data_IF_282859842665
#
_entry.id   IF_282859842665
#
_cell.length_a   1.000
_cell.length_b   1.000
_cell.length_c   1.000
_cell.angle_alpha   90.00
_cell.angle_beta   90.00
_cell.angle_gamma   90.00
#
_symmetry.space_group_name_H-M   'P 1'
#
loop_
_entity.id
_entity.type
_entity.pdbx_description
1 polymer ?
#
# COMPACT_ATOMS: atom_id res chain seq x y z
N UNK A 1 66.88 -29.70 32.40
CA UNK A 1 65.88 -29.08 31.39
C UNK A 1 64.62 -30.00 31.07
N UNK A 2 63.93 -28.69 30.51
CA UNK A 2 62.65 -29.28 30.22
C UNK A 2 61.05 -29.96 30.70
N UNK A 3 60.22 -29.00 31.19
CA UNK A 3 58.72 -29.06 30.76
C UNK A 3 58.00 -30.05 31.47
N UNK A 4 56.86 -29.86 31.80
CA UNK A 4 55.90 -29.20 31.33
C UNK A 4 54.82 -29.32 32.59
N UNK A 5 54.10 -27.82 32.58
CA UNK A 5 52.68 -27.26 32.26
C UNK A 5 51.15 -28.19 32.98
N UNK A 6 50.29 -27.33 33.54
CA UNK A 6 49.26 -28.07 33.80
C UNK A 6 48.12 -27.39 32.93
N UNK A 7 47.31 -28.40 32.42
CA UNK A 7 46.08 -27.86 31.52
C UNK A 7 44.70 -27.74 32.39
N UNK A 8 44.18 -26.63 32.95
CA UNK A 8 43.08 -26.67 33.06
C UNK A 8 42.41 -26.66 32.26
N UNK A 9 41.26 -27.94 31.85
CA UNK A 9 40.35 -27.69 31.34
C UNK A 9 38.31 -26.82 31.92
N UNK A 10 38.68 -25.61 31.43
CA UNK A 10 37.28 -24.74 31.52
C UNK A 10 36.60 -25.21 30.40
N UNK A 11 35.75 -25.64 30.36
CA UNK A 11 34.35 -25.81 29.49
C UNK A 11 33.35 -24.73 29.58
N UNK A 12 33.55 -23.98 28.50
CA UNK A 12 32.48 -22.67 28.49
C UNK A 12 31.53 -23.16 27.73
N UNK A 13 29.99 -23.06 27.87
CA UNK A 13 28.92 -23.55 27.50
C UNK A 13 28.27 -22.42 27.22
N UNK A 14 28.55 -22.06 25.90
CA UNK A 14 27.61 -20.69 25.44
C UNK A 14 26.34 -21.20 25.04
N UNK A 15 25.30 -20.13 26.03
CA UNK A 15 24.02 -19.84 25.63
C UNK A 15 23.70 -19.27 24.43
N UNK A 16 23.56 -19.59 23.39
CA UNK A 16 22.88 -18.71 22.18
C UNK A 16 21.74 -18.14 22.21
N UNK A 17 21.49 -16.63 22.97
CA UNK A 17 20.17 -16.52 22.52
C UNK A 17 19.55 -16.14 21.49
N UNK A 18 18.99 -16.31 20.91
CA UNK A 18 18.00 -16.44 19.55
C UNK A 18 16.55 -15.21 19.85
N UNK A 19 17.36 -14.31 19.36
CA UNK A 19 16.72 -12.74 18.74
C UNK A 19 15.95 -13.00 18.19
N UNK A 20 14.82 -12.80 18.71
CA UNK A 20 13.48 -13.00 17.70
C UNK A 20 13.31 -11.49 17.56
N UNK A 21 13.60 -11.68 16.02
CA UNK A 21 13.74 -10.33 14.96
C UNK A 21 11.96 -9.75 14.85
N UNK A 22 11.44 -9.09 15.59
CA UNK A 22 10.39 -8.81 15.61
C UNK A 22 10.17 -7.51 14.50
N UNK A 23 10.17 -7.76 13.05
CA UNK A 23 10.10 -6.85 11.72
C UNK A 23 8.94 -6.00 12.97
N UNK A 24 8.79 -4.77 12.27
CA UNK A 24 7.42 -3.95 12.35
C UNK A 24 6.61 -4.26 11.16
N UNK A 25 5.94 -4.83 11.05
CA UNK A 25 4.53 -5.33 10.60
C UNK A 25 3.91 -3.84 10.18
N UNK A 26 4.37 -2.73 9.30
CA UNK A 26 3.46 -1.59 9.28
C UNK A 26 2.07 -2.08 8.97
N UNK A 27 1.47 -1.79 9.42
CA UNK A 27 -0.06 -2.54 8.94
C UNK A 27 -0.48 -1.59 7.64
N UNK A 28 -1.41 -1.99 6.88
CA UNK A 28 -1.93 -1.20 5.36
C UNK A 28 -2.56 -0.22 6.05
N UNK A 29 -2.17 1.20 4.94
CA UNK A 29 -3.37 2.20 5.37
C UNK A 29 -4.50 1.91 4.70
N UNK A 30 -5.39 2.60 5.97
CA UNK A 30 -7.10 2.05 5.57
C UNK A 30 -7.55 3.09 4.43
N UNK A 31 -7.99 3.12 3.47
CA UNK A 31 -8.77 3.77 2.16
C UNK A 31 -9.15 4.80 2.62
N UNK A 32 -10.38 4.72 3.73
CA UNK A 32 -11.45 5.32 4.47
C UNK A 32 -11.13 6.34 5.18
N UNK A 33 -9.69 5.88 6.36
CA UNK A 33 -8.97 7.26 6.81
C UNK A 33 -8.26 8.12 5.26
N UNK A 34 -7.80 7.77 4.45
CA UNK A 34 -6.88 8.47 3.38
C UNK A 34 -8.25 9.50 3.04
N UNK A 35 -9.22 8.34 2.68
CA UNK A 35 -10.31 9.40 2.17
C UNK A 35 -10.85 10.41 3.05
N UNK A 36 -11.16 10.49 4.15
CA UNK A 36 -11.74 11.54 5.15
C UNK A 36 -12.64 10.79 5.40
N UNK A 37 -12.98 11.73 6.48
CA UNK A 37 -15.08 11.58 6.96
C UNK A 37 -15.57 11.46 5.82
N UNK A 38 -16.86 10.36 6.10
CA UNK A 38 -18.16 9.85 5.52
C UNK A 38 -17.58 8.93 4.17
N UNK A 39 -16.20 9.14 3.78
CA UNK A 39 -15.86 7.86 2.69
C UNK A 39 -16.23 6.47 3.05
N UNK A 40 -16.88 5.61 2.47
CA UNK A 40 -17.19 3.91 2.00
C UNK A 40 -16.34 3.76 1.45
N UNK A 41 -15.57 2.05 0.77
CA UNK A 41 -15.70 1.75 -0.37
C UNK A 41 -16.59 1.04 -0.66
N UNK A 42 -16.59 1.41 -2.09
CA UNK A 42 -17.69 0.78 -2.87
C UNK A 42 -17.15 -0.36 -3.60
N UNK A 43 -15.54 -0.19 -4.18
CA UNK A 43 -14.97 -1.19 -5.10
C UNK A 43 -13.44 -1.58 -4.64
N UNK A 44 -12.50 -1.84 -5.11
CA UNK A 44 -11.55 -2.46 -4.93
C UNK A 44 -10.79 -3.21 -5.96
N UNK A 45 -9.95 -3.55 -6.66
CA UNK A 45 -9.29 -3.82 -7.82
C UNK A 45 -7.77 -4.31 -7.40
N UNK A 46 -7.32 -5.87 -7.52
CA UNK A 46 -6.31 -6.30 -6.91
C UNK A 46 -5.23 -5.70 -7.86
N UNK A 47 -3.74 -4.50 -7.89
CA UNK A 47 -3.37 -4.48 -8.85
C UNK A 47 -1.86 -5.22 -9.35
N UNK A 48 -1.49 -5.65 -8.10
CA UNK A 48 -0.08 -6.08 -8.29
C UNK A 48 -0.24 -7.66 -6.87
N UNK A 49 0.60 -8.41 -6.75
CA UNK A 49 1.05 -9.40 -6.16
C UNK A 49 2.51 -9.24 -5.63
N UNK A 50 3.08 -8.78 -6.39
CA UNK A 50 4.56 -8.32 -5.72
C UNK A 50 5.43 -7.02 -6.28
N UNK A 51 5.23 -5.99 -5.46
CA UNK A 51 4.98 -5.50 -4.04
C UNK A 51 3.34 -6.06 -4.06
N UNK A 52 2.47 -6.79 -3.27
CA UNK A 52 1.50 -6.80 -3.36
C UNK A 52 0.49 -5.09 -3.22
N UNK A 53 -0.56 -4.68 -3.79
CA UNK A 53 -1.27 -3.13 -3.89
C UNK A 53 -2.68 -3.42 -4.62
N UNK A 54 -3.24 -2.81 -3.84
CA UNK A 54 -4.98 -3.06 -4.29
C UNK A 54 -5.42 -1.36 -4.42
N UNK A 55 -5.93 -1.05 -5.69
CA UNK A 55 -6.87 0.43 -5.93
C UNK A 55 -8.14 0.17 -5.10
N UNK A 56 -8.48 1.24 -4.31
CA UNK A 56 -9.53 1.12 -3.69
C UNK A 56 -10.46 2.31 -4.47
N UNK A 57 -11.96 2.37 -4.61
CA UNK A 57 -12.35 3.46 -5.01
C UNK A 57 -13.59 3.83 -3.89
N UNK A 58 -13.45 4.60 -3.48
CA UNK A 58 -14.64 5.23 -2.42
C UNK A 58 -15.57 6.23 -2.72
N UNK A 59 -16.92 6.45 -1.63
CA UNK A 59 -17.91 6.99 -1.88
C UNK A 59 -18.38 7.99 -0.77
N UNK A 60 -18.42 9.19 -0.94
CA UNK A 60 -19.14 9.62 0.48
C UNK A 60 -20.85 10.47 0.50
N UNK A 61 -21.64 10.36 -1.10
CA UNK A 61 -22.81 10.61 -1.16
C UNK A 61 -22.60 11.70 -2.05
N UNK A 62 -21.21 12.20 -2.44
CA UNK A 62 -21.24 13.53 -2.98
C UNK A 62 -20.31 13.40 -4.18
N UNK A 63 -18.73 12.90 -3.72
CA UNK A 63 -17.48 13.01 -4.67
C UNK A 63 -17.01 11.05 -3.97
N UNK A 64 -16.41 10.57 -5.41
CA UNK A 64 -15.51 9.71 -5.33
C UNK A 64 -14.29 9.90 -4.81
N UNK A 65 -13.73 9.12 -4.26
CA UNK A 65 -12.18 9.24 -4.06
C UNK A 65 -11.49 7.69 -4.47
N UNK A 66 -10.37 8.01 -4.82
CA UNK A 66 -9.51 6.67 -5.71
C UNK A 66 -8.18 7.01 -4.48
N UNK A 67 -7.16 5.39 -3.84
CA UNK A 67 -6.78 5.65 -3.48
C UNK A 67 -5.51 3.90 -3.93
N UNK A 68 -4.31 3.74 -4.15
CA UNK A 68 -3.69 2.85 -4.49
C UNK A 68 -2.88 2.37 -2.98
N UNK A 69 -3.14 1.45 -2.21
CA UNK A 69 -2.55 0.61 -0.93
C UNK A 69 -1.57 -0.40 -1.46
N UNK A 70 -0.50 -0.37 -0.80
CA UNK A 70 1.00 -1.82 -0.73
C UNK A 70 0.12 -2.38 0.48
N UNK A 71 0.12 -3.51 0.45
CA UNK A 71 -0.59 -4.50 1.48
C UNK A 71 0.70 -4.53 2.42
N UNK A 72 1.98 -3.81 2.62
CA UNK A 72 2.90 -4.00 3.29
C UNK A 72 3.65 -2.98 3.01
N UNK A 73 3.69 -1.81 4.08
CA UNK A 73 4.91 -0.34 3.86
C UNK A 73 6.22 -0.75 3.63
N UNK A 74 6.75 -0.02 2.61
CA UNK A 74 8.56 -0.23 2.45
C UNK A 74 9.31 0.78 2.02
N UNK A 75 9.88 0.62 1.35
CA UNK A 75 11.17 1.49 0.30
C UNK A 75 10.01 2.04 -0.99
N UNK A 76 10.65 3.43 -1.22
CA UNK A 76 9.61 4.12 -2.20
C UNK A 76 10.01 3.69 -3.16
N UNK A 77 8.62 3.44 -4.23
CA UNK A 77 8.61 3.00 -5.26
C UNK A 77 7.27 3.19 -6.66
N UNK A 78 7.27 3.90 -7.71
CA UNK A 78 6.62 4.06 -8.39
C UNK A 78 4.94 3.90 -7.85
N UNK A 79 4.50 4.67 -7.25
CA UNK A 79 2.69 4.21 -7.08
C UNK A 79 1.95 5.56 -7.93
N UNK A 80 0.94 5.01 -8.31
CA UNK A 80 -0.49 6.18 -8.57
C UNK A 80 -1.21 5.48 -8.04
N UNK A 81 -2.91 6.86 -8.14
CA UNK A 81 -3.99 6.58 -8.25
C UNK A 81 -4.65 7.78 -9.25
N UNK A 82 -5.59 7.06 -10.29
CA UNK A 82 -6.50 8.16 -11.04
C UNK A 82 -7.93 8.04 -11.00
N UNK A 83 -8.43 9.33 -11.08
CA UNK A 83 -10.08 8.87 -11.24
C UNK A 83 -10.40 10.00 -12.26
N UNK A 84 -11.53 9.58 -13.40
CA UNK A 84 -12.14 10.29 -14.64
C UNK A 84 -13.78 10.69 -13.96
N UNK A 85 -14.21 11.70 -14.11
CA UNK A 85 -15.80 11.62 -14.14
C UNK A 85 -15.99 11.59 -15.75
N UNK A 86 -16.81 11.01 -15.96
CA UNK A 86 -17.44 10.96 -17.65
C UNK A 86 -17.96 12.18 -17.96
N UNK A 87 -17.27 12.83 -19.52
CA UNK A 87 -17.41 14.32 -19.73
C UNK A 87 -16.28 15.28 -19.36
N UNK A 88 -15.35 14.47 -18.54
CA UNK A 88 -13.82 15.23 -18.04
C UNK A 88 -12.95 14.56 -18.10
N UNK A 89 -11.34 15.63 -17.54
CA UNK A 89 -9.99 14.44 -17.71
C UNK A 89 -9.66 13.96 -16.87
N UNK A 90 -8.55 13.21 -17.14
CA UNK A 90 -8.23 12.51 -16.02
C UNK A 90 -8.03 13.53 -14.99
N UNK A 91 -7.82 12.85 -13.41
CA UNK A 91 -7.11 13.42 -12.51
C UNK A 91 -6.40 12.06 -11.95
N UNK A 92 -5.09 12.68 -11.23
CA UNK A 92 -4.01 11.42 -10.70
C UNK A 92 -3.24 12.15 -9.81
N UNK A 93 -2.77 11.31 -9.18
CA UNK A 93 -1.68 11.37 -8.34
C UNK A 93 -0.43 9.95 -8.40
N UNK A 94 0.71 10.71 -8.86
CA UNK A 94 1.62 9.72 -8.93
C UNK A 94 3.14 10.11 -8.56
N UNK A 95 3.79 9.61 -7.90
CA UNK A 95 5.25 9.44 -7.84
C UNK A 95 5.46 8.29 -7.16
N UNK A 96 6.89 8.30 -6.12
CA UNK A 96 7.42 7.06 -5.49
C UNK A 96 7.01 7.47 -3.89
N UNK A 97 6.38 6.31 -3.57
CA UNK A 97 5.18 6.41 -2.52
C UNK A 97 5.80 5.04 -1.64
N UNK A 98 6.23 5.34 -0.31
CA UNK A 98 6.30 3.92 0.46
C UNK A 98 4.85 3.32 1.06
N UNK A 99 3.75 3.38 0.77
CA UNK A 99 2.09 2.96 1.19
C UNK A 99 1.10 3.09 0.68
N UNK A 100 1.25 4.30 -0.34
CA UNK A 100 -0.12 4.49 -0.63
C UNK A 100 0.29 5.67 -2.00
N UNK A 101 -0.52 5.46 -3.06
CA UNK A 101 -0.76 7.46 -3.92
C UNK A 101 -2.29 7.66 -3.58
N UNK A 102 -2.63 8.57 -3.76
CA UNK A 102 -3.83 9.03 -3.46
C UNK A 102 -4.18 10.23 -2.26
N UNK A 103 -5.22 10.87 -1.67
CA UNK A 103 -6.29 10.60 -2.44
C UNK A 103 -6.79 11.28 -4.28
N UNK A 104 -7.18 10.77 -5.14
CA UNK A 104 -7.68 11.61 -5.85
C UNK A 104 -9.58 11.61 -5.70
N UNK A 105 -9.61 12.59 -5.49
CA UNK A 105 -11.34 13.19 -5.00
C UNK A 105 -12.02 13.37 -6.54
N UNK A 106 -13.00 13.47 -6.65
CA UNK A 106 -13.59 14.08 -7.79
C UNK A 106 -14.99 13.96 -7.60
N UNK A 107 -16.08 15.22 -7.98
CA UNK A 107 -17.47 15.38 -7.35
C UNK A 107 -17.89 14.32 -8.91
N UNK A 108 -19.08 13.33 -8.67
CA UNK A 108 -19.49 12.43 -9.76
C UNK A 108 -21.41 12.40 -9.56
N UNK A 109 -21.60 13.34 -9.37
CA UNK A 109 -23.01 12.53 -8.55
C UNK A 109 -23.93 12.69 -10.22
N UNK A 110 -24.40 11.35 -10.23
CA UNK A 110 -25.49 11.04 -11.48
C UNK A 110 -24.89 11.12 -12.07
N UNK A 111 -23.33 10.74 -12.70
CA UNK A 111 -21.87 10.88 -13.55
C UNK A 111 -21.51 9.45 -13.28
N UNK A 112 -20.98 8.70 -14.41
CA UNK A 112 -20.36 7.36 -14.13
C UNK A 112 -18.80 7.91 -13.96
N UNK A 113 -17.56 6.83 -13.39
CA UNK A 113 -16.27 6.80 -13.39
C UNK A 113 -15.54 6.07 -13.99
N UNK A 114 -14.11 6.30 -14.32
CA UNK A 114 -13.37 5.55 -14.59
C UNK A 114 -12.55 6.01 -13.52
N UNK A 115 -11.74 4.28 -12.73
CA UNK A 115 -10.66 4.65 -11.71
C UNK A 115 -9.89 3.70 -11.98
N UNK A 116 -8.48 3.89 -11.03
CA UNK A 116 -7.63 2.90 -10.65
C UNK A 116 -6.55 3.40 -9.75
N UNK A 117 -5.18 2.44 -10.60
CA UNK A 117 -3.95 2.66 -10.00
C UNK A 117 -3.38 1.97 -10.38
N UNK A 118 -1.89 1.99 -9.59
CA UNK A 118 -0.54 1.14 -10.08
C UNK A 118 0.69 1.33 -8.89
N UNK A 119 1.94 0.14 -9.14
CA UNK A 119 2.77 0.34 -8.82
C UNK A 119 3.67 -0.28 -9.52
N UNK A 120 5.24 -0.05 -9.32
CA UNK A 120 5.99 0.04 -10.58
C UNK A 120 5.33 -0.54 -12.01
N UNK A 121 5.54 -1.18 -12.88
CA UNK A 121 4.66 -1.42 -14.03
C UNK A 121 3.26 -1.93 -14.29
N UNK A 122 2.52 -2.28 -13.17
CA UNK A 122 1.95 -3.16 -13.20
C UNK A 122 0.38 -1.62 -12.63
N UNK A 123 -0.46 -1.61 -13.71
CA UNK A 123 -1.71 -1.45 -13.29
C UNK A 123 -2.48 -1.12 -13.62
N UNK A 124 -4.30 -1.03 -13.04
CA UNK A 124 -5.36 -0.95 -13.22
C UNK A 124 -6.14 0.22 -13.81
N UNK A 125 -7.10 -0.43 -14.70
CA UNK A 125 -7.98 1.31 -14.91
C UNK A 125 -9.49 0.48 -15.18
N UNK A 126 -10.45 0.47 -14.47
CA UNK A 126 -11.60 0.27 -14.99
C UNK A 126 -12.43 0.87 -16.26
N UNK A 127 -13.01 0.65 -16.34
CA UNK A 127 -14.11 0.67 -17.14
C UNK A 127 -15.28 1.78 -16.52
N UNK A 128 -16.06 2.53 -17.75
CA UNK A 128 -17.10 3.67 -16.79
C UNK A 128 -18.00 2.45 -16.09
N UNK A 129 -18.41 2.88 -15.22
CA UNK A 129 -19.19 2.48 -13.76
C UNK A 129 -19.12 3.37 -12.76
N UNK A 130 -20.33 3.46 -11.87
CA UNK A 130 -20.55 3.65 -10.76
C UNK A 130 -20.74 4.99 -10.90
N UNK A 131 -22.18 5.36 -11.41
CA UNK A 131 -22.87 5.96 -12.10
C UNK A 131 -23.76 7.18 -11.36
N UNK A 132 -23.29 7.16 -9.90
CA UNK A 132 -24.46 7.93 -8.72
C UNK A 132 -25.16 7.03 -8.51
#
# INVERSE_FOLDING_TARGET
>A
MRKSYAAVLTAVMGAVAVVASTTPSYAAANPASICGSGYSVIDSEKVSNSPAATSYLLWNGSSNCVVTIRAIAGKATLMHAKLRVQGGSWKGDENDYTSYAGPVRAAANGTCVMWGGGINEASYTSGWEHCG
#
